data_IF_942229829114
#
_entry.id   IF_942229829114
#
_cell.length_a   1.000
_cell.length_b   1.000
_cell.length_c   1.000
_cell.angle_alpha   90.00
_cell.angle_beta   90.00
_cell.angle_gamma   90.00
#
_symmetry.space_group_name_H-M   'P 1'
#
loop_
_entity.id
_entity.type
_entity.pdbx_description
1 polymer ?
#
# COMPACT_ATOMS: atom_id res chain seq x y z
N UNK A 1 -70.65 -29.02 18.22
CA UNK A 1 -69.49 -29.72 17.37
C UNK A 1 -69.20 -29.27 15.95
N UNK A 2 -67.65 -28.60 16.36
CA UNK A 2 -66.77 -28.85 14.99
C UNK A 2 -65.33 -27.90 15.49
N UNK A 3 -64.34 -28.06 15.81
CA UNK A 3 -62.92 -27.76 16.10
C UNK A 3 -62.36 -27.61 14.84
N UNK A 4 -62.08 -25.83 14.69
CA UNK A 4 -61.49 -25.90 13.82
C UNK A 4 -59.77 -25.68 13.99
N UNK A 5 -58.99 -26.77 13.62
CA UNK A 5 -57.39 -27.13 13.92
C UNK A 5 -56.93 -26.01 12.63
N UNK A 6 -56.11 -24.73 13.17
CA UNK A 6 -55.14 -24.35 12.78
C UNK A 6 -53.70 -24.14 12.59
N UNK A 7 -53.11 -24.44 11.55
CA UNK A 7 -52.08 -25.28 11.23
C UNK A 7 -51.28 -24.02 11.30
N UNK A 8 -50.14 -23.60 11.98
CA UNK A 8 -48.92 -22.99 11.84
C UNK A 8 -47.69 -23.69 10.99
N UNK A 9 -47.37 -23.21 9.82
CA UNK A 9 -46.33 -23.41 9.17
C UNK A 9 -44.99 -22.76 9.57
N UNK A 10 -44.10 -23.44 9.96
CA UNK A 10 -42.82 -22.86 10.46
C UNK A 10 -41.44 -22.50 9.09
N UNK A 11 -41.87 -21.36 8.55
CA UNK A 11 -41.24 -21.56 7.47
C UNK A 11 -39.62 -21.38 8.30
N UNK A 12 -38.60 -22.54 7.88
CA UNK A 12 -36.88 -22.55 7.79
C UNK A 12 -36.41 -21.64 6.73
N UNK A 13 -35.78 -20.41 6.84
CA UNK A 13 -34.83 -19.83 6.15
C UNK A 13 -33.81 -21.09 6.21
N UNK A 14 -32.89 -20.88 5.01
CA UNK A 14 -32.03 -21.43 4.80
C UNK A 14 -31.07 -20.69 4.64
N UNK A 15 -30.06 -20.87 5.63
CA UNK A 15 -28.58 -19.67 5.53
C UNK A 15 -28.06 -20.24 3.97
N UNK A 16 -27.70 -19.52 3.30
CA UNK A 16 -26.63 -19.98 2.09
C UNK A 16 -25.41 -19.75 2.01
N UNK A 17 -24.45 -20.92 1.75
CA UNK A 17 -23.01 -20.18 2.84
C UNK A 17 -22.28 -19.15 1.54
N UNK A 18 -22.02 -18.41 1.80
CA UNK A 18 -21.43 -17.67 1.26
C UNK A 18 -19.97 -18.21 0.67
N UNK A 19 -20.00 -18.32 -0.68
CA UNK A 19 -18.92 -18.47 -1.54
C UNK A 19 -17.72 -17.38 -1.48
N UNK A 20 -16.74 -18.15 -0.73
CA UNK A 20 -15.29 -17.19 -0.76
C UNK A 20 -14.55 -16.56 -2.09
N UNK A 21 -15.06 -15.59 -2.30
CA UNK A 21 -14.48 -15.35 -3.62
C UNK A 21 -13.37 -14.73 -3.89
N UNK A 22 -12.34 -16.09 -4.51
CA UNK A 22 -11.09 -16.16 -4.88
C UNK A 22 -10.72 -14.50 -5.63
N UNK A 23 -9.45 -13.61 -4.93
CA UNK A 23 -9.41 -13.14 -5.62
C UNK A 23 -8.05 -13.12 -7.13
N UNK A 24 -9.70 -12.72 -8.01
CA UNK A 24 -9.31 -12.93 -9.37
C UNK A 24 -8.20 -12.22 -9.78
N UNK A 25 -6.51 -13.20 -10.91
CA UNK A 25 -5.66 -12.52 -11.34
C UNK A 25 -5.67 -13.29 -12.51
N UNK A 26 -4.88 -12.26 -13.44
CA UNK A 26 -4.17 -13.06 -14.93
C UNK A 26 -4.12 -14.56 -15.27
N UNK A 27 -3.96 -15.08 -16.10
CA UNK A 27 -3.51 -16.38 -16.43
C UNK A 27 -2.18 -16.36 -16.57
N UNK A 28 -1.17 -15.04 -17.05
CA UNK A 28 -0.03 -15.10 -16.64
C UNK A 28 0.49 -13.54 -16.48
N UNK A 29 1.12 -13.89 -15.13
CA UNK A 29 1.50 -12.55 -14.35
C UNK A 29 2.49 -11.96 -15.17
N UNK A 30 2.64 -10.77 -14.87
CA UNK A 30 4.01 -9.45 -15.73
C UNK A 30 4.87 -9.75 -14.33
N UNK A 31 6.45 -9.93 -15.49
CA UNK A 31 7.43 -10.13 -14.60
C UNK A 31 8.43 -8.59 -14.69
N UNK A 32 8.64 -8.13 -13.83
CA UNK A 32 9.33 -6.71 -13.56
C UNK A 32 10.50 -6.39 -14.23
N UNK A 33 10.12 -5.68 -15.85
CA UNK A 33 11.65 -5.29 -16.27
C UNK A 33 12.43 -4.64 -16.09
N UNK A 34 11.66 -3.52 -15.39
CA UNK A 34 12.68 -2.36 -15.27
C UNK A 34 12.39 -1.75 -13.86
N UNK A 35 13.38 -1.77 -12.83
CA UNK A 35 12.94 -0.59 -11.65
C UNK A 35 14.47 0.49 -11.21
N UNK A 36 13.63 1.52 -10.89
CA UNK A 36 14.05 2.99 -10.79
C UNK A 36 13.47 3.26 -9.79
N UNK A 37 14.56 4.23 -8.64
CA UNK A 37 14.17 5.04 -8.00
C UNK A 37 14.45 6.68 -7.80
N UNK A 38 13.28 7.38 -7.25
CA UNK A 38 13.87 8.69 -7.05
C UNK A 38 13.66 9.20 -5.54
N UNK A 39 13.87 10.77 -5.16
CA UNK A 39 13.66 11.26 -4.21
C UNK A 39 14.77 10.87 -3.27
N UNK A 40 14.57 11.98 -2.18
CA UNK A 40 16.07 12.24 -0.94
C UNK A 40 15.62 11.10 0.05
N UNK A 41 15.27 9.90 0.33
CA UNK A 41 15.05 9.49 1.19
C UNK A 41 15.73 7.70 0.41
N UNK A 42 15.87 7.62 -0.85
CA UNK A 42 16.51 6.34 -1.50
C UNK A 42 18.04 7.08 -1.83
N UNK A 43 18.88 7.30 -1.04
CA UNK A 43 20.23 7.81 -1.08
C UNK A 43 21.07 6.47 -1.51
N UNK A 44 20.35 5.43 -1.44
CA UNK A 44 21.00 4.00 -2.10
C UNK A 44 19.66 3.30 -2.32
N UNK A 45 19.73 3.02 -3.79
CA UNK A 45 18.59 1.83 -4.28
C UNK A 45 18.14 0.82 -3.10
N UNK A 46 16.76 0.46 -2.77
CA UNK A 46 16.33 0.15 -2.35
C UNK A 46 16.55 -1.45 -3.04
N UNK A 47 16.86 -2.56 -2.07
CA UNK A 47 16.97 -3.77 -2.55
C UNK A 47 15.54 -4.69 -3.29
N UNK A 48 15.14 -5.19 -3.75
CA UNK A 48 13.92 -5.64 -4.55
C UNK A 48 13.90 -7.43 -3.91
N UNK A 49 13.21 -7.86 -3.50
CA UNK A 49 12.93 -9.23 -3.25
C UNK A 49 11.64 -9.59 -3.82
N UNK A 50 11.11 -10.76 -3.89
CA UNK A 50 10.03 -11.53 -4.77
C UNK A 50 9.44 -11.02 -6.29
N UNK A 51 8.05 -10.77 -6.07
CA UNK A 51 8.06 -10.74 -7.53
C UNK A 51 7.34 -9.27 -8.04
N UNK A 52 6.63 -9.53 -9.23
CA UNK A 52 5.53 -8.17 -8.87
C UNK A 52 4.19 -7.80 -8.39
N UNK A 53 3.68 -9.48 -8.12
CA UNK A 53 2.59 -9.15 -7.21
C UNK A 53 3.19 -9.14 -5.21
N UNK A 54 3.64 -9.51 -5.86
CA UNK A 54 4.45 -9.29 -3.76
C UNK A 54 5.72 -8.85 -3.78
N UNK A 55 5.93 -7.59 -4.15
CA UNK A 55 7.37 -7.12 -4.37
C UNK A 55 7.64 -6.43 -2.66
N UNK A 56 8.86 -6.40 -2.47
CA UNK A 56 9.62 -6.28 -0.82
C UNK A 56 10.45 -5.80 -1.06
N UNK A 57 10.86 -4.15 -0.96
CA UNK A 57 11.78 -3.26 -0.61
C UNK A 57 12.56 -2.70 0.25
N UNK A 58 13.73 -3.27 0.46
CA UNK A 58 14.52 -3.12 1.62
C UNK A 58 14.84 -1.96 1.53
N UNK A 59 15.00 -1.13 2.19
CA UNK A 59 15.58 0.33 2.48
C UNK A 59 17.10 0.36 2.85
N UNK A 60 17.50 1.09 2.38
CA UNK A 60 19.24 1.64 2.63
C UNK A 60 19.30 2.34 3.30
N UNK A 61 19.64 3.07 4.49
CA UNK A 61 19.21 4.53 4.90
C UNK A 61 18.12 5.33 4.93
N UNK A 62 16.70 4.87 5.20
CA UNK A 62 15.85 5.98 4.44
C UNK A 62 15.70 6.36 5.77
N UNK A 63 15.94 7.42 6.73
CA UNK A 63 16.12 7.89 8.07
C UNK A 63 15.87 9.41 8.28
N UNK A 64 14.28 9.48 8.71
CA UNK A 64 14.14 11.09 8.61
C UNK A 64 14.55 11.44 10.13
N UNK A 65 14.97 12.48 10.75
CA UNK A 65 15.26 13.16 11.81
C UNK A 65 14.62 14.50 12.44
N UNK A 66 14.28 14.72 13.41
CA UNK A 66 13.90 15.84 13.83
C UNK A 66 14.69 16.73 15.32
N UNK A 67 15.08 17.52 15.90
CA UNK A 67 15.58 18.58 15.00
C UNK A 67 16.62 17.82 13.68
N UNK A 68 16.82 18.92 12.62
CA UNK A 68 17.68 18.29 11.49
C UNK A 68 17.30 19.12 10.23
N UNK A 69 17.75 18.60 9.17
CA UNK A 69 17.84 18.87 8.23
C UNK A 69 16.78 17.98 6.96
N UNK A 70 16.74 16.36 7.33
CA UNK A 70 15.89 15.42 7.07
C UNK A 70 14.67 14.90 7.69
N UNK A 71 13.56 15.87 8.13
CA UNK A 71 12.29 16.11 8.89
C UNK A 71 11.69 15.25 7.73
N UNK A 72 11.45 15.44 6.75
CA UNK A 72 10.88 14.89 5.61
C UNK A 72 11.93 14.38 4.49
N UNK A 73 11.67 12.57 4.10
CA UNK A 73 11.97 12.23 3.09
C UNK A 73 10.91 11.73 2.52
N UNK A 74 11.15 11.64 1.09
CA UNK A 74 10.46 10.53 0.39
C UNK A 74 11.17 9.71 -0.76
N UNK A 75 10.90 8.52 -0.83
CA UNK A 75 10.98 7.71 -1.67
C UNK A 75 10.55 6.79 -2.67
N UNK A 76 10.49 6.87 -4.02
CA UNK A 76 9.65 6.29 -5.26
C UNK A 76 10.09 5.37 -5.61
N UNK A 77 9.75 4.46 -6.02
CA UNK A 77 9.84 3.29 -6.90
C UNK A 77 9.20 3.75 -8.28
N UNK A 78 10.18 3.29 -9.29
CA UNK A 78 9.57 2.93 -10.06
C UNK A 78 9.41 1.97 -11.09
N UNK A 79 8.42 1.06 -11.71
CA UNK A 79 8.20 -0.20 -12.18
C UNK A 79 7.63 -0.05 -13.39
N UNK A 80 8.50 -1.04 -14.30
CA UNK A 80 8.14 -1.17 -15.57
C UNK A 80 7.88 -2.79 -15.64
N UNK A 81 6.65 -3.41 -16.23
CA UNK A 81 6.70 -5.01 -15.92
C UNK A 81 5.94 -5.59 -17.48
N UNK A 82 6.09 -6.41 -18.19
CA UNK A 82 5.24 -7.28 -18.92
C UNK A 82 5.19 -8.39 -18.87
N UNK A 83 4.66 -9.19 -20.10
CA UNK A 83 3.75 -10.39 -20.23
C UNK A 83 2.70 -10.68 -19.06
N UNK A 84 1.58 -9.89 -18.86
CA UNK A 84 0.82 -9.88 -17.77
C UNK A 84 -0.68 -9.92 -19.90
N UNK A 85 -1.12 -11.15 -18.62
CA UNK A 85 -2.45 -11.52 -20.17
C UNK A 85 -3.04 -10.15 -20.01
N UNK A 86 -3.79 -10.20 -21.44
CA UNK A 86 -4.83 -9.28 -22.14
C UNK A 86 -6.08 -9.17 -21.41
N UNK A 87 -6.62 -8.10 -21.27
CA UNK A 87 -7.75 -7.90 -20.49
C UNK A 87 -7.77 -7.99 -19.14
N UNK A 88 -6.76 -7.37 -18.29
CA UNK A 88 -6.50 -7.25 -17.26
C UNK A 88 -6.08 -6.03 -16.63
N UNK A 89 -6.24 -4.80 -15.08
CA UNK A 89 -5.95 -4.17 -14.84
C UNK A 89 -5.19 -4.80 -13.17
N UNK A 90 -4.10 -3.66 -12.62
CA UNK A 90 -3.44 -4.16 -11.55
C UNK A 90 -4.05 -2.83 -10.90
N UNK A 91 -3.93 -2.87 -9.42
CA UNK A 91 -3.50 -1.72 -8.41
C UNK A 91 -2.95 -1.63 -7.66
N UNK A 92 -2.23 -0.93 -6.86
CA UNK A 92 -1.85 -1.11 -5.35
C UNK A 92 -3.21 -0.79 -4.48
N UNK A 93 -3.27 -2.02 -3.07
CA UNK A 93 -4.06 -1.91 -2.50
C UNK A 93 -3.76 -1.64 -1.28
N UNK A 94 -2.91 -2.12 -0.50
CA UNK A 94 -2.25 -1.81 0.52
C UNK A 94 -0.84 -2.04 0.16
N UNK A 95 -0.31 -0.98 1.14
CA UNK A 95 1.65 -0.88 1.50
C UNK A 95 1.90 -0.64 2.47
N UNK A 96 2.59 -1.90 3.29
CA UNK A 96 3.18 -1.64 4.50
C UNK A 96 4.69 -1.43 4.84
N UNK A 97 5.03 -0.26 5.62
CA UNK A 97 6.13 -0.14 6.07
C UNK A 97 6.63 -0.50 7.39
N UNK A 98 7.48 -1.59 7.45
CA UNK A 98 8.24 -1.48 8.33
C UNK A 98 9.64 -0.50 8.68
N UNK A 99 9.82 -0.47 10.34
CA UNK A 99 10.38 0.41 10.54
C UNK A 99 10.97 0.42 12.11
N UNK A 100 11.43 2.01 12.28
CA UNK A 100 11.57 1.87 13.92
C UNK A 100 11.19 3.45 14.20
N UNK A 101 10.59 3.76 15.31
CA UNK A 101 10.27 5.04 15.30
C UNK A 101 10.15 5.44 16.57
N UNK A 102 11.30 6.80 16.78
CA UNK A 102 11.46 6.93 17.97
C UNK A 102 10.76 8.82 18.20
N UNK A 103 10.00 9.07 19.37
CA UNK A 103 9.42 9.99 19.09
C UNK A 103 9.12 10.70 21.47
N UNK A 104 9.89 12.18 21.44
CA UNK A 104 9.55 12.60 22.33
C UNK A 104 7.95 12.92 22.18
N UNK A 105 7.60 13.63 23.66
CA UNK A 105 6.27 14.02 23.93
C UNK A 105 6.16 15.36 22.58
N UNK A 106 4.71 15.61 22.45
CA UNK A 106 4.44 16.07 21.11
C UNK A 106 4.87 16.06 19.91
N UNK A 107 5.79 15.58 19.65
CA UNK A 107 6.40 14.91 18.36
C UNK A 107 5.58 14.39 16.79
N UNK A 108 5.71 14.56 16.24
CA UNK A 108 4.44 13.38 14.94
C UNK A 108 5.30 12.75 13.88
N UNK A 109 4.92 11.48 13.62
CA UNK A 109 4.92 11.22 12.36
C UNK A 109 3.57 10.96 11.50
N UNK A 110 3.87 12.04 10.03
CA UNK A 110 3.05 12.00 9.37
C UNK A 110 3.57 10.99 7.86
N UNK A 111 2.65 10.33 7.43
CA UNK A 111 3.63 9.38 6.52
C UNK A 111 2.04 9.56 5.09
N UNK A 112 2.92 9.06 4.03
CA UNK A 112 2.19 9.22 2.71
C UNK A 112 2.18 8.05 1.67
N UNK A 113 1.46 7.42 1.69
CA UNK A 113 1.79 6.16 0.02
C UNK A 113 1.02 7.29 -1.33
N UNK A 114 1.48 7.47 -2.43
CA UNK A 114 1.00 8.19 -3.29
C UNK A 114 1.64 7.49 -4.44
N UNK A 115 0.44 7.08 -5.63
CA UNK A 115 0.59 6.08 -6.44
C UNK A 115 -0.09 6.61 -7.58
N UNK A 116 0.52 6.28 -8.77
CA UNK A 116 -0.17 6.72 -10.42
C UNK A 116 0.72 5.43 -11.05
N UNK A 117 -0.02 5.34 -12.62
CA UNK A 117 0.62 5.05 -13.64
C UNK A 117 1.19 6.06 -14.76
N UNK A 118 1.74 6.39 -15.01
CA UNK A 118 2.76 6.88 -15.59
C UNK A 118 1.91 7.77 -17.38
N UNK A 119 1.19 6.31 -17.28
CA UNK A 119 0.30 6.77 -18.82
C UNK A 119 -0.83 7.61 -18.62
N UNK A 120 -1.01 8.32 -17.23
CA UNK A 120 -1.91 9.24 -16.82
C UNK A 120 -1.64 9.14 -14.67
N UNK A 121 -0.38 10.41 -14.86
CA UNK A 121 0.21 10.90 -13.81
C UNK A 121 -0.78 12.03 -13.39
N UNK A 122 -1.85 12.32 -14.05
CA UNK A 122 -2.85 13.48 -13.18
C UNK A 122 -4.24 12.59 -12.68
N UNK A 123 -3.91 10.89 -12.40
CA UNK A 123 -4.85 10.20 -11.81
C UNK A 123 -3.82 9.86 -10.71
N UNK A 124 -3.96 10.17 -9.95
CA UNK A 124 -3.02 9.77 -8.53
C UNK A 124 -3.89 9.19 -6.77
N UNK A 125 -3.34 8.22 -6.97
CA UNK A 125 -4.33 8.01 -5.16
C UNK A 125 -3.85 8.15 -3.83
N UNK A 126 -3.66 8.62 -3.27
CA UNK A 126 -2.95 9.13 -1.70
C UNK A 126 -3.70 8.38 -0.85
N UNK A 127 -3.28 7.44 0.23
CA UNK A 127 -3.35 7.12 1.30
C UNK A 127 -1.93 8.08 2.37
N UNK A 128 -2.46 8.67 3.95
CA UNK A 128 -1.60 9.04 4.66
C UNK A 128 -2.61 8.74 6.29
N UNK A 129 -1.27 8.71 6.95
CA UNK A 129 -1.40 8.63 8.25
C UNK A 129 -0.97 9.19 8.96
N UNK A 130 -1.20 8.82 10.49
CA UNK A 130 -0.70 9.74 11.39
C UNK A 130 -0.29 8.93 12.61
N UNK A 131 1.16 9.35 13.19
CA UNK A 131 1.40 8.84 14.71
C UNK A 131 1.72 10.03 15.15
N UNK A 132 0.99 10.42 16.67
CA UNK A 132 1.69 11.46 17.63
C UNK A 132 2.12 10.66 18.88
N UNK A 133 2.89 11.23 19.20
CA UNK A 133 3.18 11.27 20.60
C UNK A 133 2.32 12.20 21.42
N UNK A 134 0.96 11.64 22.23
CA UNK A 134 0.22 12.50 23.33
C UNK A 134 0.38 12.05 24.75
N UNK A 135 1.79 11.63 24.79
CA UNK A 135 1.80 11.42 26.16
C UNK A 135 3.43 11.93 27.04
N UNK A 136 3.55 11.49 28.19
CA UNK A 136 4.40 12.24 28.64
C UNK A 136 5.73 12.11 28.69
N UNK A 137 5.85 10.24 28.48
CA UNK A 137 7.32 10.44 27.69
C UNK A 137 7.74 9.78 26.45
N UNK A 138 8.73 9.78 26.28
CA UNK A 138 9.46 9.29 24.92
C UNK A 138 8.73 7.66 24.29
N UNK A 139 8.25 7.80 23.59
CA UNK A 139 7.80 6.61 22.51
C UNK A 139 9.32 6.16 21.86
N UNK A 140 9.85 4.84 21.69
CA UNK A 140 10.41 4.31 21.24
C UNK A 140 10.40 2.64 20.98
N UNK A 141 10.05 2.60 19.89
CA UNK A 141 9.22 1.29 19.53
C UNK A 141 9.50 0.65 17.83
N UNK A 142 9.65 -0.36 17.70
CA UNK A 142 9.31 -0.96 16.27
C UNK A 142 7.87 -0.32 15.62
N UNK A 143 7.77 -0.22 14.72
CA UNK A 143 6.26 0.01 13.59
C UNK A 143 5.92 -0.53 12.51
N UNK A 144 4.97 -0.62 12.44
CA UNK A 144 4.44 -1.19 11.19
C UNK A 144 3.44 -0.18 10.53
N UNK A 145 3.72 0.31 9.55
CA UNK A 145 2.87 1.42 8.81
C UNK A 145 2.17 1.26 7.56
N UNK A 146 0.81 1.57 7.94
CA UNK A 146 -0.15 0.50 6.83
C UNK A 146 -1.06 1.77 6.10
N UNK A 147 -0.61 1.78 4.80
CA UNK A 147 -1.46 2.30 3.45
C UNK A 147 -2.49 2.30 3.08
N UNK A 148 -3.75 1.75 3.40
CA UNK A 148 -4.60 1.43 2.83
C UNK A 148 -5.37 2.27 1.16
N UNK A 149 -5.34 1.75 0.05
CA UNK A 149 -5.65 2.50 -0.79
C UNK A 149 -6.98 2.41 -1.49
N UNK A 150 -7.81 1.66 -0.42
CA UNK A 150 -9.27 1.37 -0.55
C UNK A 150 -9.91 2.30 -1.02
N UNK A 151 -10.98 2.55 -2.44
CA UNK A 151 -11.65 3.84 -2.60
C UNK A 151 -10.68 4.93 -3.25
N UNK A 152 -9.56 4.86 -3.01
CA UNK A 152 -8.23 5.66 -3.80
C UNK A 152 -7.21 4.60 -4.91
N UNK A 153 -7.92 3.65 -5.16
CA UNK A 153 -7.12 2.65 -6.15
C UNK A 153 -6.72 3.64 -7.56
N UNK A 154 -5.69 3.33 -7.74
CA UNK A 154 -5.32 4.13 -9.73
C UNK A 154 -4.99 2.59 -10.10
N UNK A 155 -6.50 2.25 -11.03
CA UNK A 155 -6.22 0.94 -12.20
C UNK A 155 -5.09 1.46 -13.14
N UNK A 156 -3.73 0.56 -13.68
CA UNK A 156 -3.28 1.00 -14.28
C UNK A 156 -4.15 0.79 -16.00
N UNK A 157 -3.47 1.19 -17.12
CA UNK A 157 -4.40 0.99 -18.24
C UNK A 157 -4.26 -0.57 -18.64
N UNK A 158 -5.69 -1.20 -19.79
CA UNK A 158 -5.90 -2.31 -19.35
C UNK A 158 -4.94 -3.13 -20.03
N UNK A 159 -4.38 -4.11 -19.82
CA UNK A 159 -3.44 -5.04 -20.42
C UNK A 159 -3.38 -5.57 -21.90
N UNK A 160 -2.73 -4.97 -22.91
CA UNK A 160 -2.43 -5.15 -24.20
C UNK A 160 -2.27 -6.54 -24.49
N UNK A 161 -1.92 -6.79 -26.11
CA UNK A 161 -1.06 -7.68 -26.81
C UNK A 161 0.43 -7.39 -26.37
N UNK A 162 0.72 -6.18 -26.01
CA UNK A 162 2.16 -6.32 -25.34
C UNK A 162 2.53 -6.43 -24.21
N UNK A 163 1.73 -7.25 -23.65
CA UNK A 163 1.43 -7.41 -22.15
C UNK A 163 2.08 -6.73 -20.85
N UNK A 164 1.48 -5.59 -21.54
CA UNK A 164 2.08 -4.15 -19.94
C UNK A 164 1.37 -3.52 -19.35
N UNK A 165 1.02 -3.76 -17.72
CA UNK A 165 0.26 -2.87 -17.12
C UNK A 165 0.77 -1.79 -17.04
N UNK A 166 1.55 -1.28 -17.68
CA UNK A 166 1.86 0.36 -17.50
C UNK A 166 3.05 0.27 -16.81
N UNK A 167 3.27 1.78 -16.51
CA UNK A 167 4.25 1.96 -15.56
C UNK A 167 3.99 2.63 -14.40
N UNK A 168 4.49 1.87 -13.07
CA UNK A 168 3.65 1.94 -11.75
C UNK A 168 4.40 2.64 -11.02
N UNK A 169 3.93 3.56 -10.21
CA UNK A 169 5.37 4.83 -9.72
C UNK A 169 4.54 4.44 -7.95
N UNK A 170 5.00 4.78 -7.39
CA UNK A 170 4.54 4.31 -6.10
C UNK A 170 5.53 5.24 -4.84
N UNK A 171 5.00 6.25 -4.23
CA UNK A 171 5.88 6.96 -3.31
C UNK A 171 5.64 6.85 -1.72
N UNK A 172 6.63 6.73 -1.30
CA UNK A 172 6.29 7.15 0.11
C UNK A 172 6.97 7.95 0.58
N UNK A 173 6.43 8.70 1.45
CA UNK A 173 6.68 9.61 2.22
C UNK A 173 7.01 9.97 4.14
N UNK A 174 7.97 9.79 4.87
CA UNK A 174 7.59 10.53 5.80
C UNK A 174 8.23 11.66 6.27
N UNK A 175 7.56 12.10 7.13
CA UNK A 175 7.92 13.86 7.67
C UNK A 175 7.38 13.69 9.36
N UNK A 176 8.79 14.30 10.20
CA UNK A 176 8.63 14.36 10.99
C UNK A 176 8.07 16.14 11.61
N UNK A 177 7.85 16.19 12.94
CA UNK A 177 6.96 17.81 13.18
C UNK A 177 7.05 17.72 14.88
N UNK A 178 6.92 18.71 15.03
CA UNK A 178 6.66 19.04 16.69
C UNK A 178 8.06 19.56 17.06
N UNK A 179 7.77 19.92 18.68
CA UNK A 179 9.28 20.69 18.90
C UNK A 179 10.26 19.89 19.77
N UNK A 180 9.84 18.45 19.94
CA UNK A 180 10.86 17.39 20.56
C UNK A 180 11.78 17.24 19.70
N UNK A 181 12.65 15.74 20.07
CA UNK A 181 13.34 15.21 19.43
C UNK A 181 12.26 14.20 18.43
N UNK A 182 12.55 13.69 17.60
CA UNK A 182 11.73 12.56 16.57
C UNK A 182 12.99 12.00 15.80
N UNK A 183 13.07 10.66 15.29
CA UNK A 183 13.61 9.67 14.92
C UNK A 183 12.85 8.83 13.90
N UNK A 184 12.39 8.39 12.84
CA UNK A 184 11.70 7.41 12.24
C UNK A 184 12.80 6.54 10.80
N UNK A 185 12.89 5.38 10.99
CA UNK A 185 14.05 4.34 9.90
C UNK A 185 13.21 3.55 9.23
N UNK A 186 12.36 4.17 7.83
CA UNK A 186 12.38 2.68 7.52
C UNK A 186 13.36 1.47 6.79
N UNK A 187 12.69 0.09 6.94
CA UNK A 187 13.47 -0.79 6.81
C UNK A 187 13.41 -1.34 5.55
N UNK A 188 12.01 -1.69 5.42
CA UNK A 188 11.13 -2.70 4.59
C UNK A 188 9.78 -2.00 3.84
N UNK A 189 9.45 -1.99 2.84
CA UNK A 189 8.60 -1.68 2.04
C UNK A 189 7.85 -2.79 1.43
N UNK A 190 6.39 -3.37 1.63
CA UNK A 190 5.60 -4.34 0.89
C UNK A 190 4.17 -3.99 0.28
N UNK A 191 4.27 -4.71 -0.68
CA UNK A 191 3.00 -4.11 -1.47
C UNK A 191 1.96 -5.07 -1.57
N UNK A 192 1.03 -5.08 -1.70
CA UNK A 192 -0.49 -6.27 -2.03
C UNK A 192 -0.85 -5.24 -2.90
N UNK A 193 -0.97 -5.86 -4.00
CA UNK A 193 -1.51 -5.51 -5.62
C UNK A 193 -2.83 -6.72 -5.29
N UNK A 194 -3.94 -6.16 -6.05
CA UNK A 194 -5.08 -6.30 -6.54
C UNK A 194 -5.68 -6.35 -7.84
N UNK A 195 -6.02 -7.41 -8.90
CA UNK A 195 -5.94 -7.65 -9.83
C UNK A 195 -7.87 -7.18 -10.56
N UNK A 196 -8.11 -6.54 -11.83
CA UNK A 196 -9.65 -7.09 -11.88
C UNK A 196 -9.88 -7.26 -13.68
N UNK A 197 -10.47 -7.57 -13.90
CA UNK A 197 -11.07 -7.34 -15.65
C UNK A 197 -11.30 -5.95 -16.07
N UNK A 198 -10.94 -6.34 -17.01
CA UNK A 198 -11.16 -4.87 -18.17
C UNK A 198 -10.87 -5.73 -19.68
#
# INVERSE_FOLDING_TARGET
MLSRFTVLLAAASAALPASLAVAESPSSLPRISTITYSGNGCTRDPKLSGDFNDPTFSYNNFAASLPGTNQTLNCEVHIQATGASSGWQVALKDNWVKGHLVLDPDTCLDYYTQVYFSQNAAKTGTARGRIRNTGDARTDQAVTLRSNLAGNQVWSPCTGSDGSPGILNVNFRGALSGDGKAYFEAFTENWDLEWRRC
#
